data_IF_083576277435
#
_entry.id   IF_083576277435
#
_cell.length_a   1.000
_cell.length_b   1.000
_cell.length_c   1.000
_cell.angle_alpha   90.00
_cell.angle_beta   90.00
_cell.angle_gamma   90.00
#
_symmetry.space_group_name_H-M   'P 1'
#
loop_
_entity.id
_entity.type
_entity.pdbx_description
1 polymer ?
#
# COMPACT_ATOMS: atom_id res chain seq x y z
N UNK A 1 -2.57 9.48 13.87
CA UNK A 1 -1.62 9.07 13.88
C UNK A 1 -1.74 8.09 13.00
N UNK A 2 -1.34 7.44 11.83
CA UNK A 2 -1.49 6.30 11.68
C UNK A 2 -0.48 5.18 11.62
N UNK A 3 -0.84 4.44 12.65
CA UNK A 3 0.34 3.19 13.02
C UNK A 3 0.48 2.43 11.67
N UNK A 4 1.43 3.28 11.14
CA UNK A 4 1.95 2.15 9.72
C UNK A 4 3.19 0.79 10.45
N UNK A 5 2.31 -0.27 10.80
CA UNK A 5 3.21 -1.34 10.86
C UNK A 5 4.69 -1.00 10.50
N UNK A 6 5.53 -1.06 11.71
CA UNK A 6 6.95 -0.69 10.99
C UNK A 6 7.43 -2.49 10.51
N UNK A 7 7.38 -2.61 9.08
CA UNK A 7 7.73 -4.02 8.62
C UNK A 7 9.66 -3.50 9.26
N UNK A 8 9.56 -4.51 9.81
CA UNK A 8 10.99 -4.81 10.24
C UNK A 8 11.67 -5.66 9.75
N UNK A 9 13.08 -5.85 8.98
CA UNK A 9 13.76 -6.70 7.83
C UNK A 9 14.85 -7.29 8.93
N UNK A 10 14.71 -8.47 9.30
CA UNK A 10 15.50 -9.36 9.77
C UNK A 10 16.59 -10.50 8.80
N UNK A 11 17.99 -10.35 9.28
CA UNK A 11 18.98 -10.84 8.38
C UNK A 11 19.53 -12.20 8.98
N UNK A 12 19.48 -13.02 8.17
CA UNK A 12 20.14 -14.15 9.50
C UNK A 12 21.21 -14.48 8.10
N UNK A 13 22.39 -14.77 8.96
CA UNK A 13 23.38 -15.15 8.46
C UNK A 13 23.68 -16.85 8.91
N UNK A 14 23.43 -17.90 8.13
CA UNK A 14 23.64 -18.78 8.82
C UNK A 14 25.45 -19.66 8.91
N UNK A 15 25.54 -19.17 10.21
CA UNK A 15 27.23 -19.39 10.75
C UNK A 15 27.35 -20.91 11.03
N UNK A 16 28.53 -21.12 10.58
CA UNK A 16 29.35 -22.40 11.23
C UNK A 16 28.75 -22.65 12.59
N UNK A 17 28.02 -23.74 12.66
CA UNK A 17 27.29 -24.82 14.03
C UNK A 17 27.51 -24.69 15.34
N UNK A 18 28.83 -24.17 15.89
CA UNK A 18 29.70 -24.22 16.62
C UNK A 18 29.29 -23.97 17.97
N UNK A 19 28.63 -22.66 17.74
CA UNK A 19 27.59 -22.10 19.45
C UNK A 19 25.90 -22.29 19.60
N UNK A 20 25.88 -23.16 18.68
CA UNK A 20 24.22 -23.53 18.84
C UNK A 20 23.85 -25.02 19.28
N UNK A 21 24.85 -25.35 19.67
CA UNK A 21 25.04 -26.97 20.74
C UNK A 21 23.97 -26.91 21.73
N UNK A 22 24.46 -25.86 22.41
CA UNK A 22 23.49 -25.54 23.92
C UNK A 22 21.82 -25.80 23.75
N UNK A 23 21.57 -25.05 22.73
CA UNK A 23 20.39 -24.80 22.22
C UNK A 23 19.63 -26.42 22.07
N UNK A 24 20.10 -26.91 21.16
CA UNK A 24 19.97 -28.35 20.92
C UNK A 24 19.82 -29.53 22.10
N UNK A 25 20.41 -29.37 23.16
CA UNK A 25 20.68 -30.11 24.54
C UNK A 25 19.11 -30.06 25.24
N UNK A 26 18.24 -28.37 25.16
CA UNK A 26 17.40 -28.20 25.36
C UNK A 26 15.92 -29.02 24.54
N UNK A 27 16.28 -28.90 23.00
CA UNK A 27 15.33 -29.47 22.10
C UNK A 27 15.19 -30.71 22.02
N UNK A 28 16.44 -32.04 22.08
CA UNK A 28 16.37 -32.86 22.19
C UNK A 28 15.83 -33.92 22.85
N UNK A 29 14.85 -32.88 24.08
CA UNK A 29 13.84 -33.70 24.49
C UNK A 29 12.62 -34.40 23.77
N UNK A 30 12.07 -34.05 22.55
CA UNK A 30 11.28 -34.53 22.00
C UNK A 30 11.17 -35.31 20.58
N UNK A 31 12.04 -35.22 19.77
CA UNK A 31 12.38 -36.41 18.39
C UNK A 31 13.76 -37.24 18.64
N UNK A 32 13.81 -37.99 19.94
CA UNK A 32 14.77 -38.97 19.62
C UNK A 32 14.39 -40.24 18.79
N UNK A 33 14.01 -39.59 17.61
CA UNK A 33 13.75 -41.40 16.92
C UNK A 33 14.98 -42.10 16.17
N UNK A 34 15.82 -42.57 16.85
CA UNK A 34 16.50 -43.79 17.73
C UNK A 34 16.54 -44.60 16.41
N UNK A 35 16.11 -44.37 14.59
CA UNK A 35 17.01 -44.90 14.00
C UNK A 35 18.40 -46.34 13.74
N UNK A 36 18.25 -46.91 14.51
CA UNK A 36 19.19 -48.09 13.87
C UNK A 36 19.05 -48.61 12.78
N UNK A 37 19.89 -48.35 11.72
CA UNK A 37 20.06 -48.95 10.50
C UNK A 37 21.95 -48.81 10.68
N UNK A 38 22.34 -49.94 10.10
CA UNK A 38 23.53 -50.39 9.54
C UNK A 38 23.81 -49.83 8.40
N UNK A 39 25.21 -48.93 8.04
CA UNK A 39 25.91 -49.10 7.07
C UNK A 39 25.38 -47.99 6.03
N UNK A 40 24.14 -47.11 6.49
CA UNK A 40 23.67 -46.25 5.60
C UNK A 40 23.28 -44.91 5.90
N UNK A 41 23.74 -43.99 5.67
CA UNK A 41 24.24 -42.65 6.02
C UNK A 41 22.65 -42.31 6.37
N UNK A 42 22.94 -41.49 8.15
CA UNK A 42 21.27 -41.36 8.33
C UNK A 42 20.47 -40.04 7.53
N UNK A 43 19.47 -39.83 7.65
CA UNK A 43 18.34 -39.22 6.66
C UNK A 43 19.02 -37.75 6.28
N UNK A 44 19.69 -37.16 7.99
CA UNK A 44 19.53 -35.86 7.94
C UNK A 44 21.10 -35.46 7.12
N UNK A 45 22.01 -36.72 7.06
CA UNK A 45 23.22 -36.13 6.42
C UNK A 45 22.62 -35.71 4.64
N UNK A 46 22.11 -36.86 4.37
CA UNK A 46 21.80 -36.71 2.81
C UNK A 46 20.97 -35.51 2.37
N UNK A 47 20.30 -34.84 3.43
CA UNK A 47 19.96 -33.43 3.19
C UNK A 47 20.60 -32.50 3.33
N UNK A 48 21.56 -32.32 4.17
CA UNK A 48 22.39 -31.79 4.21
C UNK A 48 23.71 -31.48 2.67
N UNK A 49 23.77 -32.80 2.38
CA UNK A 49 24.78 -33.17 1.26
C UNK A 49 23.72 -32.73 -0.44
N UNK A 50 22.60 -33.08 -0.13
CA UNK A 50 21.83 -32.62 -1.30
C UNK A 50 21.65 -31.25 -1.26
N UNK A 51 21.10 -30.42 -0.30
CA UNK A 51 21.07 -29.22 -0.55
C UNK A 51 22.45 -28.24 -0.60
N UNK A 52 23.72 -29.00 -0.34
CA UNK A 52 24.94 -28.09 -0.60
C UNK A 52 25.22 -28.82 -2.53
N UNK A 53 24.67 -29.41 -2.18
CA UNK A 53 25.03 -29.63 -4.26
C UNK A 53 24.22 -28.56 -4.66
N UNK A 54 22.89 -28.60 -4.98
CA UNK A 54 21.87 -27.75 -5.07
C UNK A 54 22.39 -26.59 -4.89
N UNK A 55 23.36 -25.76 -3.99
CA UNK A 55 23.44 -24.78 -3.75
C UNK A 55 25.10 -24.36 -4.47
N UNK A 56 25.81 -25.34 -4.77
CA UNK A 56 27.09 -25.25 -5.51
C UNK A 56 26.26 -25.03 -6.98
N UNK A 57 25.24 -25.81 -7.32
CA UNK A 57 25.12 -25.56 -8.55
C UNK A 57 24.33 -24.20 -8.83
N UNK A 58 23.99 -23.56 -8.07
CA UNK A 58 22.92 -22.33 -7.58
C UNK A 58 24.22 -21.06 -8.22
N UNK A 59 24.91 -21.23 -6.96
CA UNK A 59 26.27 -20.56 -6.84
C UNK A 59 27.40 -20.73 -7.68
N UNK A 60 27.17 -19.99 -9.16
CA UNK A 60 27.98 -19.97 -10.13
C UNK A 60 29.06 -19.12 -9.54
N UNK A 61 30.07 -19.71 -10.95
CA UNK A 61 31.71 -19.21 -10.10
C UNK A 61 31.62 -17.23 -10.26
N UNK A 62 30.84 -16.52 -10.73
CA UNK A 62 30.59 -15.37 -10.74
C UNK A 62 29.80 -14.32 -9.49
N UNK A 63 28.59 -15.74 -8.92
CA UNK A 63 28.23 -14.78 -7.29
C UNK A 63 29.39 -15.15 -6.29
N UNK A 64 29.07 -14.27 -5.56
CA UNK A 64 29.70 -14.85 -4.62
C UNK A 64 29.23 -14.67 -3.14
N UNK A 65 27.36 -14.21 -3.15
CA UNK A 65 26.44 -14.74 -2.14
C UNK A 65 24.97 -14.84 -2.99
N UNK A 66 24.20 -15.94 -2.03
CA UNK A 66 23.00 -15.77 -2.66
C UNK A 66 22.33 -15.39 -0.98
N UNK A 67 21.50 -14.34 -1.66
CA UNK A 67 20.75 -13.51 -0.83
C UNK A 67 19.08 -14.27 -1.12
N UNK A 68 18.49 -14.94 -0.33
CA UNK A 68 17.13 -15.48 -0.23
C UNK A 68 15.98 -14.32 0.67
N UNK A 69 15.18 -14.09 -0.30
CA UNK A 69 14.00 -12.60 0.62
C UNK A 69 12.85 -13.51 1.07
N UNK A 70 12.12 -13.57 2.00
CA UNK A 70 10.83 -13.85 2.30
C UNK A 70 10.40 -13.08 2.87
N UNK A 71 8.93 -12.54 2.10
CA UNK A 71 8.17 -11.78 3.03
C UNK A 71 7.02 -11.93 3.42
N UNK A 72 6.49 -11.46 4.70
CA UNK A 72 5.08 -11.42 5.13
C UNK A 72 4.90 -13.49 6.13
N UNK A 73 6.40 -13.62 6.67
CA UNK A 73 6.10 -14.75 7.76
C UNK A 73 5.04 -14.61 8.73
N UNK A 74 5.33 -13.35 9.40
CA UNK A 74 4.13 -13.29 10.31
C UNK A 74 2.59 -13.40 9.58
N UNK A 75 2.46 -13.77 8.28
CA UNK A 75 1.07 -13.78 7.93
C UNK A 75 1.22 -15.63 7.86
N UNK A 76 1.82 -16.21 8.19
CA UNK A 76 1.48 -17.73 8.06
C UNK A 76 1.17 -18.57 8.81
N UNK A 77 0.77 -19.35 9.47
CA UNK A 77 0.18 -20.44 10.35
C UNK A 77 1.38 -20.17 11.45
N UNK A 78 0.89 -19.74 12.82
CA UNK A 78 2.16 -20.23 14.01
C UNK A 78 3.04 -21.51 13.65
N UNK A 79 3.15 -22.13 13.81
CA UNK A 79 3.24 -23.58 13.36
C UNK A 79 4.88 -23.82 12.18
N UNK A 80 4.38 -23.32 10.89
CA UNK A 80 5.18 -22.89 9.46
C UNK A 80 5.97 -22.08 10.09
N UNK A 81 5.73 -20.87 10.52
CA UNK A 81 6.49 -20.05 10.96
C UNK A 81 7.84 -19.84 11.74
N UNK A 82 7.52 -20.88 12.80
CA UNK A 82 8.30 -21.43 13.43
C UNK A 82 9.45 -22.23 12.75
N UNK A 83 8.53 -23.41 12.41
CA UNK A 83 9.25 -24.50 11.51
C UNK A 83 10.31 -24.21 10.45
N UNK A 84 9.76 -22.58 9.51
CA UNK A 84 10.45 -22.52 8.57
C UNK A 84 11.99 -21.76 9.19
N UNK A 85 11.77 -20.79 10.30
CA UNK A 85 12.60 -20.35 10.93
C UNK A 85 14.26 -21.29 11.27
N UNK A 86 13.13 -22.66 12.18
CA UNK A 86 13.85 -23.73 12.72
C UNK A 86 14.91 -24.51 11.29
N UNK A 87 14.39 -24.49 10.14
CA UNK A 87 15.10 -25.26 9.06
C UNK A 87 15.92 -24.21 8.35
N UNK A 88 15.51 -23.18 8.45
CA UNK A 88 16.39 -22.42 7.68
C UNK A 88 18.17 -22.16 8.75
N UNK A 89 17.98 -22.32 9.71
CA UNK A 89 19.00 -22.36 11.05
C UNK A 89 20.03 -23.60 10.99
N UNK A 90 18.68 -24.55 10.70
CA UNK A 90 19.07 -26.44 10.55
C UNK A 90 20.06 -27.01 9.26
N UNK A 91 19.24 -26.54 8.37
CA UNK A 91 20.21 -26.91 7.03
C UNK A 91 20.63 -26.48 6.06
N UNK A 92 20.67 -24.95 6.11
CA UNK A 92 22.05 -23.91 5.59
C UNK A 92 22.72 -23.50 6.63
N UNK A 93 24.10 -24.08 6.73
CA UNK A 93 25.53 -23.90 6.74
C UNK A 93 26.13 -23.23 6.48
N UNK A 94 25.91 -22.20 5.35
CA UNK A 94 27.44 -21.90 4.19
C UNK A 94 27.02 -20.13 4.13
N UNK A 95 28.02 -19.83 4.52
CA UNK A 95 28.38 -18.53 4.59
C UNK A 95 27.85 -17.32 3.47
N UNK A 96 27.75 -18.32 2.26
CA UNK A 96 27.41 -17.59 1.14
C UNK A 96 25.60 -17.18 1.19
N UNK A 97 25.76 -17.47 1.76
CA UNK A 97 23.87 -17.82 1.94
C UNK A 97 23.17 -16.54 3.03
N UNK A 98 22.52 -15.59 2.91
CA UNK A 98 22.10 -14.49 3.39
C UNK A 98 20.54 -15.04 3.26
N UNK A 99 19.64 -15.12 4.35
CA UNK A 99 17.87 -14.91 4.71
C UNK A 99 17.96 -13.44 4.94
N UNK A 100 17.02 -12.91 4.02
CA UNK A 100 16.39 -11.68 4.16
C UNK A 100 14.87 -11.82 4.55
N UNK A 101 14.21 -11.68 6.07
CA UNK A 101 13.21 -11.81 6.04
C UNK A 101 12.31 -10.64 6.39
N UNK A 102 11.12 -10.47 6.20
CA UNK A 102 9.92 -9.35 6.84
C UNK A 102 9.31 -9.51 6.99
N UNK A 103 9.31 -9.30 8.57
CA UNK A 103 7.94 -9.58 9.47
C UNK A 103 7.64 -8.61 10.44
N UNK A 104 6.19 -8.74 10.85
CA UNK A 104 5.45 -7.80 11.96
C UNK A 104 6.36 -8.96 13.23
N UNK A 105 7.04 -8.13 13.77
CA UNK A 105 7.85 -8.58 14.92
C UNK A 105 6.71 -9.04 16.30
N UNK A 106 5.91 -8.15 16.45
CA UNK A 106 4.96 -8.04 17.70
C UNK A 106 4.05 -8.93 17.20
N UNK A 107 3.23 -9.37 16.19
CA UNK A 107 2.56 -10.33 15.60
C UNK A 107 3.59 -11.57 15.76
N UNK A 108 4.54 -11.68 15.10
CA UNK A 108 5.42 -12.88 15.46
C UNK A 108 5.68 -13.44 16.85
N UNK A 109 5.62 -12.29 17.55
CA UNK A 109 6.21 -12.66 18.71
C UNK A 109 4.75 -13.18 19.88
N UNK A 110 3.33 -12.62 19.34
CA UNK A 110 1.78 -13.11 20.07
C UNK A 110 1.96 -14.52 19.38
N UNK A 111 2.17 -14.88 18.04
CA UNK A 111 1.92 -16.04 17.32
C UNK A 111 2.56 -17.15 18.26
N UNK A 112 3.73 -16.64 18.66
CA UNK A 112 4.52 -18.29 19.25
C UNK A 112 4.35 -18.19 20.80
N UNK A 113 3.71 -16.89 21.22
CA UNK A 113 3.18 -16.92 22.94
C UNK A 113 1.50 -17.73 22.80
N UNK A 114 1.21 -17.43 21.63
CA UNK A 114 0.15 -18.59 21.55
C UNK A 114 0.07 -20.06 21.47
N UNK A 115 1.28 -20.23 21.00
CA UNK A 115 1.56 -21.35 20.72
C UNK A 115 2.51 -22.30 21.96
N UNK A 116 3.31 -21.58 22.61
CA UNK A 116 4.23 -21.95 23.58
C UNK A 116 3.89 -21.84 25.20
N UNK A 117 2.72 -20.78 25.02
CA UNK A 117 1.92 -20.05 26.16
C UNK A 117 2.43 -19.00 26.92
N UNK A 118 1.63 -18.08 27.80
CA UNK A 118 1.56 -17.17 27.73
C UNK A 118 3.09 -16.46 28.58
N UNK A 119 3.23 -17.75 29.55
CA UNK A 119 4.52 -17.65 30.08
C UNK A 119 5.71 -17.84 29.15
N UNK A 120 5.92 -18.11 28.22
CA UNK A 120 7.07 -18.36 27.41
C UNK A 120 7.84 -17.03 26.99
N UNK A 121 8.98 -17.06 26.98
CA UNK A 121 9.86 -16.02 26.40
C UNK A 121 10.21 -16.02 25.56
N UNK A 122 8.55 -15.56 24.35
CA UNK A 122 8.59 -15.38 22.64
C UNK A 122 9.63 -14.58 22.44
N UNK A 123 9.85 -13.64 22.75
CA UNK A 123 11.13 -12.43 22.41
C UNK A 123 11.83 -12.68 22.40
N UNK A 124 12.54 -13.10 23.49
CA UNK A 124 13.84 -14.55 23.60
C UNK A 124 13.96 -15.11 22.85
N UNK A 125 12.93 -15.98 22.20
CA UNK A 125 13.28 -17.24 21.55
C UNK A 125 12.88 -16.91 20.32
N UNK A 126 12.72 -15.77 19.97
CA UNK A 126 12.58 -15.41 18.09
C UNK A 126 13.84 -14.64 17.78
N UNK A 127 14.46 -14.03 18.78
CA UNK A 127 15.50 -12.91 18.96
C UNK A 127 16.91 -14.07 18.67
N UNK A 128 16.74 -14.93 19.25
CA UNK A 128 17.82 -16.34 18.63
C UNK A 128 18.09 -16.30 17.08
N UNK A 129 17.09 -16.62 16.66
CA UNK A 129 17.17 -17.05 15.01
C UNK A 129 17.72 -15.44 14.26
N UNK A 130 17.23 -14.16 14.42
CA UNK A 130 18.07 -12.69 13.55
C UNK A 130 19.50 -12.78 14.45
N UNK A 131 20.51 -12.33 13.10
CA UNK A 131 21.53 -11.74 13.44
C UNK A 131 21.79 -10.58 13.31
N UNK A 132 20.93 -9.78 12.80
CA UNK A 132 20.81 -8.51 12.68
C UNK A 132 19.17 -7.80 12.19
N UNK A 133 18.53 -6.45 13.17
CA UNK A 133 17.51 -6.30 12.70
C UNK A 133 17.62 -5.03 12.55
N UNK A 134 16.66 -4.13 11.11
CA UNK A 134 16.81 -3.19 10.14
C UNK A 134 15.13 -2.19 10.14
N UNK A 135 15.14 -1.50 10.70
CA UNK A 135 14.42 -0.64 10.83
C UNK A 135 13.95 0.04 9.68
N UNK A 136 12.78 -0.19 9.09
CA UNK A 136 12.56 0.30 7.50
C UNK A 136 12.08 2.14 8.29
N UNK A 137 12.86 2.80 7.33
CA UNK A 137 12.58 4.39 8.03
C UNK A 137 11.10 4.78 7.06
N UNK A 138 10.69 5.73 7.97
CA UNK A 138 8.95 6.10 7.21
C UNK A 138 9.39 6.76 5.79
N UNK A 139 8.45 6.55 4.91
CA UNK A 139 8.44 7.20 3.98
C UNK A 139 8.40 9.07 4.02
N UNK A 140 9.44 9.62 3.91
CA UNK A 140 9.02 11.44 4.24
C UNK A 140 8.01 11.27 3.19
N UNK A 141 7.07 12.82 3.50
CA UNK A 141 5.87 12.70 3.06
C UNK A 141 6.15 13.69 1.52
N UNK A 142 6.95 13.82 1.64
CA UNK A 142 7.44 14.89 0.06
C UNK A 142 7.51 13.48 -0.73
N UNK A 143 8.31 12.71 -0.45
CA UNK A 143 8.20 11.72 -1.82
C UNK A 143 6.54 10.60 -1.97
N UNK A 144 6.20 10.95 -1.27
CA UNK A 144 4.97 10.37 -1.69
C UNK A 144 4.11 11.71 -3.04
N UNK A 145 4.28 12.82 -3.07
CA UNK A 145 3.73 13.61 -3.58
C UNK A 145 4.51 13.98 -5.68
N UNK A 146 5.83 13.87 -5.66
CA UNK A 146 5.93 13.88 -6.89
C UNK A 146 6.40 12.97 -7.76
N UNK A 147 6.24 11.72 -7.77
CA UNK A 147 7.00 11.05 -8.90
C UNK A 147 5.78 10.46 -9.39
N UNK A 148 4.57 10.02 -9.13
CA UNK A 148 3.74 9.09 -9.81
C UNK A 148 2.74 9.51 -10.41
N UNK A 149 2.13 10.91 -10.39
CA UNK A 149 1.61 11.35 -11.57
C UNK A 149 2.30 12.27 -12.78
N UNK A 150 2.02 11.79 -13.87
CA UNK A 150 2.75 12.31 -15.39
C UNK A 150 1.52 12.65 -15.59
N UNK A 151 0.99 14.02 -15.38
CA UNK A 151 0.08 15.05 -16.42
C UNK A 151 0.44 15.30 -17.25
N UNK A 152 -0.36 16.09 -17.69
CA UNK A 152 0.01 16.69 -19.03
C UNK A 152 -0.32 18.01 -18.76
N UNK A 153 0.54 19.41 -19.16
CA UNK A 153 0.38 20.80 -18.91
C UNK A 153 -0.31 21.56 -18.61
N UNK A 154 -1.51 20.95 -19.39
CA UNK A 154 -3.46 21.45 -19.47
C UNK A 154 -4.18 20.68 -18.11
N UNK A 155 -3.37 19.91 -17.26
CA UNK A 155 -3.80 19.30 -16.32
C UNK A 155 -3.77 19.61 -14.60
N UNK A 156 -3.12 21.19 -14.44
CA UNK A 156 -2.59 21.16 -13.40
C UNK A 156 -3.91 21.18 -12.08
N UNK A 157 -5.22 21.52 -12.54
CA UNK A 157 -6.11 21.56 -11.46
C UNK A 157 -6.37 20.40 -11.02
N UNK A 158 -7.04 19.20 -12.05
CA UNK A 158 -6.68 17.83 -11.48
C UNK A 158 -5.30 17.47 -10.39
N UNK A 159 -4.59 17.58 -10.82
CA UNK A 159 -3.44 16.80 -10.03
C UNK A 159 -3.05 17.84 -9.25
N UNK A 160 -3.20 19.13 -9.00
CA UNK A 160 -3.42 19.84 -7.34
C UNK A 160 -4.57 19.22 -6.48
N UNK A 161 -5.80 18.80 -7.17
CA UNK A 161 -7.29 18.58 -6.28
C UNK A 161 -6.83 16.68 -5.49
N UNK A 162 -6.04 16.01 -7.15
CA UNK A 162 -5.67 14.72 -6.71
C UNK A 162 -4.97 14.97 -5.57
N UNK A 163 -3.65 15.58 -4.97
CA UNK A 163 -2.79 15.08 -4.21
C UNK A 163 -3.26 15.73 -2.60
N UNK A 164 -4.62 16.76 -3.10
CA UNK A 164 -5.10 17.33 -1.86
C UNK A 164 -6.25 16.37 -1.21
N UNK A 165 -6.85 15.79 -2.21
CA UNK A 165 -7.64 14.80 -1.87
C UNK A 165 -7.20 13.77 -0.86
N UNK A 166 -5.69 12.63 -1.40
CA UNK A 166 -4.75 11.97 -0.70
C UNK A 166 -4.30 12.49 0.49
N UNK A 167 -4.05 13.54 0.71
CA UNK A 167 -4.18 14.26 2.02
C UNK A 167 -4.95 14.51 2.90
N UNK A 168 -6.42 15.29 2.08
CA UNK A 168 -7.52 14.98 3.19
C UNK A 168 -7.85 13.42 3.69
N UNK A 169 -8.24 12.79 3.04
CA UNK A 169 -8.12 11.50 3.31
C UNK A 169 -7.01 10.17 4.05
N UNK A 170 -6.21 11.23 3.96
CA UNK A 170 -4.84 10.40 4.22
C UNK A 170 -5.04 9.11 3.99
N UNK A 171 -4.56 9.03 2.91
CA UNK A 171 -4.51 7.51 2.16
C UNK A 171 -2.97 7.09 2.43
N UNK A 172 -3.30 5.58 2.79
CA UNK A 172 -1.91 4.58 2.48
C UNK A 172 -1.44 4.90 1.17
N UNK A 173 0.38 4.83 1.20
CA UNK A 173 0.91 4.88 0.03
C UNK A 173 0.49 3.64 -1.18
N UNK A 174 0.01 3.06 -0.87
CA UNK A 174 -0.82 1.68 -1.90
C UNK A 174 -1.90 2.52 -2.13
N UNK A 175 -2.70 3.06 -1.41
CA UNK A 175 -4.03 3.74 -2.13
C UNK A 175 -3.50 4.94 -2.89
N UNK A 176 -2.66 5.60 -2.53
CA UNK A 176 -2.72 6.37 -3.07
C UNK A 176 -2.07 6.11 -4.78
N UNK A 177 -0.95 5.24 -4.70
CA UNK A 177 -0.86 4.45 -5.67
C UNK A 177 -1.76 4.31 -6.74
N UNK A 178 -2.81 3.50 -6.23
CA UNK A 178 -4.01 3.17 -7.04
C UNK A 178 -4.58 4.53 -7.29
N UNK A 179 -4.94 5.50 -6.67
CA UNK A 179 -5.49 6.84 -6.67
C UNK A 179 -5.07 7.45 -8.17
N UNK A 180 -3.43 7.54 -8.03
CA UNK A 180 -2.49 8.02 -9.17
C UNK A 180 -2.98 7.39 -10.48
N UNK A 181 -2.89 5.89 -10.42
CA UNK A 181 -3.19 5.31 -11.46
C UNK A 181 -4.38 4.79 -12.31
N UNK A 182 -5.28 5.28 -11.48
CA UNK A 182 -6.58 5.34 -11.94
C UNK A 182 -6.53 6.63 -13.12
N UNK A 183 -6.28 8.05 -11.84
CA UNK A 183 -6.15 9.32 -12.32
C UNK A 183 -5.71 9.23 -13.71
N UNK A 184 -4.79 8.59 -13.74
CA UNK A 184 -3.87 8.41 -15.47
C UNK A 184 -4.79 7.73 -16.26
N UNK A 185 -5.00 6.87 -15.87
CA UNK A 185 -5.85 6.07 -16.75
C UNK A 185 -6.94 6.64 -17.09
N UNK A 186 -7.69 7.53 -16.23
CA UNK A 186 -8.94 8.19 -16.93
C UNK A 186 -8.65 9.45 -17.28
N UNK A 187 -7.34 9.71 -17.06
CA UNK A 187 -6.86 11.59 -17.83
C UNK A 187 -7.13 11.41 -18.93
N UNK A 188 -8.11 11.17 -20.36
CA UNK A 188 -8.18 11.37 -21.49
C UNK A 188 -8.45 13.10 -21.78
N UNK A 189 -8.44 13.34 -22.97
CA UNK A 189 -7.92 14.49 -23.28
C UNK A 189 -9.70 15.46 -22.94
N UNK A 190 -10.55 14.84 -22.42
CA UNK A 190 -11.90 15.59 -21.79
C UNK A 190 -11.40 16.27 -20.44
N UNK A 191 -10.71 16.07 -19.60
CA UNK A 191 -9.84 16.88 -18.18
C UNK A 191 -8.94 17.60 -18.57
N UNK A 192 -9.01 18.69 -18.41
CA UNK A 192 -7.85 19.98 -19.01
C UNK A 192 -8.66 21.33 -18.41
N UNK A 193 -7.42 21.96 -18.90
CA UNK A 193 -7.75 23.53 -17.34
C UNK A 193 -8.40 24.59 -17.97
N UNK A 194 -8.55 24.53 -20.17
CA UNK A 194 -8.62 25.49 -20.83
C UNK A 194 -10.16 25.44 -21.26
N UNK A 195 -11.01 24.56 -20.90
CA UNK A 195 -12.34 23.97 -20.98
C UNK A 195 -13.49 23.83 -19.63
N UNK A 196 -14.43 24.78 -19.89
CA UNK A 196 -15.27 24.77 -18.54
C UNK A 196 -15.69 23.46 -18.45
N UNK A 197 -16.00 22.86 -18.81
CA UNK A 197 -16.20 21.09 -18.86
C UNK A 197 -15.65 19.95 -18.40
N UNK A 198 -14.25 20.16 -18.62
CA UNK A 198 -12.57 19.97 -18.58
C UNK A 198 -12.61 20.26 -17.31
N UNK A 199 -12.82 21.54 -16.33
CA UNK A 199 -12.49 22.40 -15.31
C UNK A 199 -13.11 21.42 -14.36
N UNK A 200 -14.15 20.95 -15.03
CA UNK A 200 -15.51 20.34 -13.86
C UNK A 200 -15.29 19.04 -13.91
N UNK A 201 -15.35 18.70 -14.82
CA UNK A 201 -14.34 17.10 -15.16
C UNK A 201 -13.51 16.74 -14.06
N UNK A 202 -12.73 17.90 -14.02
CA UNK A 202 -11.16 18.06 -13.01
C UNK A 202 -11.78 18.12 -11.79
N UNK A 203 -12.95 18.10 -11.60
CA UNK A 203 -13.57 18.26 -9.56
C UNK A 203 -14.27 17.07 -9.72
N UNK A 204 -15.07 16.61 -10.58
CA UNK A 204 -15.56 15.68 -10.24
C UNK A 204 -15.28 14.09 -10.24
N UNK A 205 -14.22 13.90 -10.73
CA UNK A 205 -13.83 12.63 -11.13
C UNK A 205 -12.58 12.42 -10.35
N UNK A 206 -11.53 13.08 -9.49
CA UNK A 206 -10.77 13.01 -8.64
C UNK A 206 -11.80 12.70 -7.01
N UNK A 207 -12.72 12.89 -7.00
CA UNK A 207 -13.91 13.01 -5.86
C UNK A 207 -14.45 11.87 -6.00
N UNK A 208 -14.41 11.39 -6.79
CA UNK A 208 -15.66 9.84 -7.32
C UNK A 208 -14.74 8.88 -7.26
N UNK A 209 -13.23 8.84 -7.64
CA UNK A 209 -12.25 7.80 -7.25
C UNK A 209 -11.87 8.04 -6.13
N UNK A 210 -11.23 8.86 -5.32
CA UNK A 210 -10.95 8.91 -4.19
C UNK A 210 -12.55 8.10 -2.83
N UNK A 211 -13.89 8.87 -3.50
CA UNK A 211 -14.02 7.95 -2.48
C UNK A 211 -14.47 6.61 -2.76
N UNK A 212 -13.96 6.25 -4.05
CA UNK A 212 -14.35 4.49 -4.23
C UNK A 212 -13.28 4.40 -3.44
N UNK A 213 -11.95 4.87 -3.07
CA UNK A 213 -10.97 3.93 -2.33
C UNK A 213 -11.47 4.18 -0.49
N UNK A 214 -12.20 5.53 -0.25
CA UNK A 214 -11.98 5.59 1.07
C UNK A 214 -13.38 5.19 1.60
N UNK A 215 -14.91 5.23 0.67
CA UNK A 215 -16.06 5.39 1.21
C UNK A 215 -16.93 4.82 0.25
N UNK A 216 -17.19 3.75 -0.01
CA UNK A 216 -17.89 3.38 -0.98
C UNK A 216 -19.72 3.78 -0.84
N UNK A 217 -20.25 3.88 0.26
CA UNK A 217 -21.46 4.72 0.98
C UNK A 217 -21.25 6.21 0.63
N UNK A 218 -20.10 6.50 0.55
CA UNK A 218 -20.22 8.50 0.42
C UNK A 218 -20.16 8.51 -1.07
N UNK A 219 -19.53 7.53 -1.70
CA UNK A 219 -19.32 7.62 -3.21
C UNK A 219 -20.45 7.17 -3.56
N UNK A 220 -21.82 6.23 -3.39
CA UNK A 220 -23.14 6.13 -4.06
C UNK A 220 -23.75 7.30 -3.57
N UNK A 221 -23.85 7.86 -2.35
CA UNK A 221 -24.58 8.89 -1.80
C UNK A 221 -24.38 10.43 -2.89
N UNK A 222 -22.52 10.43 -2.93
CA UNK A 222 -22.19 11.66 -3.93
C UNK A 222 -23.29 11.67 -5.35
N UNK A 223 -23.36 10.02 -5.93
CA UNK A 223 -23.31 9.73 -7.31
C UNK A 223 -25.12 9.84 -7.76
N UNK A 224 -25.73 9.64 -6.52
CA UNK A 224 -26.93 10.13 -5.85
C UNK A 224 -27.71 11.36 -6.08
N UNK A 225 -27.52 12.37 -6.09
CA UNK A 225 -26.81 13.76 -5.93
C UNK A 225 -27.01 14.30 -4.37
N UNK A 226 -26.53 13.61 -3.40
CA UNK A 226 -26.48 14.15 -1.84
C UNK A 226 -25.27 14.76 -2.06
N UNK A 227 -25.24 16.58 -2.07
CA UNK A 227 -24.45 16.80 -1.89
C UNK A 227 -23.57 17.58 -0.84
N UNK A 228 -23.84 16.62 0.63
CA UNK A 228 -23.68 17.13 1.58
C UNK A 228 -21.52 16.77 1.54
N UNK A 229 -21.46 15.69 1.03
CA UNK A 229 -19.79 15.59 0.60
C UNK A 229 -18.82 16.38 0.01
N UNK A 230 -19.69 17.08 -0.81
CA UNK A 230 -19.44 18.04 -1.94
C UNK A 230 -19.08 19.55 -1.25
N UNK A 231 -20.34 19.46 -0.80
CA UNK A 231 -20.37 21.16 0.09
C UNK A 231 -18.90 20.52 0.99
N UNK A 232 -18.80 20.21 2.19
CA UNK A 232 -17.78 19.69 2.52
C UNK A 232 -16.26 19.57 2.08
N UNK A 233 -16.12 19.06 0.63
CA UNK A 233 -14.88 18.98 0.05
C UNK A 233 -14.77 20.27 -0.23
N UNK A 234 -15.90 21.15 -0.51
CA UNK A 234 -15.50 22.67 -1.59
C UNK A 234 -14.97 23.10 -0.29
N UNK A 235 -15.24 23.39 0.79
CA UNK A 235 -14.79 24.50 2.38
C UNK A 235 -13.89 23.64 2.58
N UNK A 236 -12.96 22.30 2.92
CA UNK A 236 -12.09 21.88 3.11
C UNK A 236 -10.94 22.07 2.24
N UNK A 237 -10.67 22.05 0.98
CA UNK A 237 -10.03 21.91 -0.04
C UNK A 237 -9.62 23.23 -0.67
N UNK A 238 -8.53 23.56 -0.23
CA UNK A 238 -8.01 25.38 -1.22
C UNK A 238 -7.98 25.02 -2.64
N UNK A 239 -7.63 23.86 -2.89
CA UNK A 239 -7.23 23.90 -4.13
C UNK A 239 -8.54 23.93 -5.41
N UNK A 240 -9.60 23.12 -4.61
CA UNK A 240 -11.02 23.26 -5.11
C UNK A 240 -11.74 24.44 -5.33
N UNK A 241 -11.13 25.03 -4.03
CA UNK A 241 -11.76 26.45 -3.48
C UNK A 241 -11.16 27.97 -4.95
N UNK A 242 -9.79 27.15 -4.47
CA UNK A 242 -9.12 28.10 -6.23
C UNK A 242 -9.65 28.03 -7.44
N UNK A 243 -10.22 26.78 -7.56
CA UNK A 243 -10.89 26.72 -8.82
C UNK A 243 -12.14 27.13 -9.47
N UNK A 244 -12.93 26.75 -8.23
CA UNK A 244 -14.64 27.29 -7.68
C UNK A 244 -14.48 28.59 -8.32
N UNK A 245 -13.40 29.64 -7.77
CA UNK A 245 -13.25 31.20 -7.62
C UNK A 245 -13.30 31.64 -9.81
N UNK A 246 -12.76 30.74 -10.01
CA UNK A 246 -12.43 30.65 -11.66
C UNK A 246 -13.88 30.89 -12.58
N UNK A 247 -15.02 30.41 -12.22
CA UNK A 247 -16.48 30.05 -12.17
C UNK A 247 -17.00 31.12 -11.69
N UNK A 248 -16.67 32.17 -10.59
CA UNK A 248 -17.08 33.42 -10.02
C UNK A 248 -17.05 34.78 -11.28
N UNK A 249 -17.63 35.75 -10.59
CA UNK A 249 -17.89 36.88 -11.67
C UNK A 249 -16.80 37.80 -11.64
N UNK A 250 -14.90 37.42 -11.23
CA UNK A 250 -13.81 38.24 -11.04
C UNK A 250 -14.13 39.30 -10.54
N UNK A 251 -15.01 39.68 -9.80
CA UNK A 251 -15.01 41.30 -8.72
C UNK A 251 -13.83 41.57 -7.94
N UNK A 252 -12.89 40.73 -7.74
CA UNK A 252 -11.60 40.90 -7.15
C UNK A 252 -12.02 40.73 -5.80
N UNK A 253 -12.77 40.38 -5.10
CA UNK A 253 -13.55 39.65 -3.66
C UNK A 253 -13.36 37.75 -4.09
N UNK A 254 -11.94 37.56 -3.26
CA UNK A 254 -11.85 35.97 -3.53
C UNK A 254 -13.16 35.37 -2.76
N UNK A 255 -13.78 35.87 -1.74
CA UNK A 255 -15.11 35.01 -1.12
C UNK A 255 -16.67 35.11 -1.83
N UNK A 256 -16.08 36.35 -2.66
CA UNK A 256 -17.74 36.57 -3.22
C UNK A 256 -17.12 35.83 -4.77
N UNK A 257 -16.51 35.87 -5.37
CA UNK A 257 -15.85 35.05 -6.63
C UNK A 257 -15.98 33.79 -6.42
N UNK A 258 -15.81 33.24 -4.73
CA UNK A 258 -15.80 31.58 -4.64
C UNK A 258 -17.41 31.41 -4.14
N UNK A 259 -18.44 32.09 -3.77
CA UNK A 259 -19.61 31.75 -3.86
C UNK A 259 -20.36 32.10 -5.32
N UNK A 260 -20.08 32.94 -6.04
CA UNK A 260 -21.03 32.91 -7.12
C UNK A 260 -20.58 31.20 -8.26
N UNK A 261 -18.88 31.27 -7.93
CA UNK A 261 -18.98 30.19 -8.20
C UNK A 261 -19.06 28.81 -7.91
N UNK A 262 -19.11 28.73 -6.72
CA UNK A 262 -19.78 27.69 -5.25
C UNK A 262 -21.10 27.48 -6.33
N UNK A 263 -21.86 28.00 -6.42
CA UNK A 263 -23.05 27.81 -6.78
C UNK A 263 -23.57 27.84 -8.40
N UNK A 264 -22.75 28.32 -9.11
CA UNK A 264 -23.06 27.84 -10.79
C UNK A 264 -22.47 26.48 -10.59
N UNK A 265 -20.84 25.90 -9.97
CA UNK A 265 -20.73 24.00 -10.22
C UNK A 265 -21.74 23.88 -9.04
N UNK A 266 -22.18 24.27 -8.24
CA UNK A 266 -23.17 23.42 -7.91
C UNK A 266 -24.66 23.30 -8.21
N UNK A 267 -25.28 24.12 -8.80
CA UNK A 267 -25.72 23.91 -9.73
C UNK A 267 -25.81 22.69 -10.80
N UNK A 268 -24.61 22.83 -11.14
CA UNK A 268 -24.30 21.44 -12.35
C UNK A 268 -24.20 20.17 -11.71
N UNK A 269 -23.80 20.00 -10.49
CA UNK A 269 -23.64 19.04 -9.67
C UNK A 269 -24.76 18.06 -9.54
N UNK A 270 -25.85 19.29 -9.01
CA UNK A 270 -27.00 18.81 -8.88
C UNK A 270 -28.07 18.27 -10.15
N UNK A 271 -27.70 19.25 -11.60
CA UNK A 271 -28.39 18.78 -13.06
C UNK A 271 -27.52 17.56 -13.05
N UNK A 272 -26.00 16.86 -12.87
CA UNK A 272 -25.77 15.53 -13.51
C UNK A 272 -26.19 14.47 -12.44
N UNK A 273 -26.01 14.69 -11.33
CA UNK A 273 -26.16 13.60 -10.21
C UNK A 273 -27.67 13.49 -9.32
N UNK A 274 -28.37 14.54 -9.28
CA UNK A 274 -29.67 14.27 -8.65
C UNK A 274 -30.67 13.84 -10.13
N UNK A 275 -32.10 13.47 -9.44
CA UNK A 275 -32.23 13.54 -10.43
C UNK A 275 -33.56 14.14 -10.85
N UNK A 276 -34.15 14.18 -11.84
CA UNK A 276 -35.53 15.29 -12.48
C UNK A 276 -35.18 16.77 -12.78
N UNK A 277 -33.33 16.83 -12.62
CA UNK A 277 -33.24 18.49 -13.12
C UNK A 277 -32.23 18.53 -14.26
N UNK A 278 -32.90 19.79 -14.62
CA UNK A 278 -32.48 19.92 -16.41
C UNK A 278 -31.41 21.24 -16.24
N UNK A 279 -30.22 21.23 -16.61
CA UNK A 279 -29.53 22.63 -16.62
C UNK A 279 -30.10 23.43 -17.67
N UNK A 280 -29.90 24.43 -16.89
CA UNK A 280 -30.42 26.08 -17.52
C UNK A 280 -29.14 27.00 -17.62
N UNK A 281 -28.08 26.73 -16.86
CA UNK A 281 -27.21 27.84 -16.41
C UNK A 281 -26.61 27.94 -18.05
N UNK A 282 -25.26 29.11 -17.49
CA UNK A 282 -24.93 29.83 -18.85
C UNK A 282 -23.82 28.96 -18.92
N UNK A 283 -22.88 27.56 -18.91
CA UNK A 283 -21.76 26.90 -18.62
C UNK A 283 -22.09 26.32 -20.25
N UNK A 284 -21.27 25.88 -21.33
CA UNK A 284 -21.42 24.63 -22.25
C UNK A 284 -21.17 23.94 -21.56
N UNK A 285 -21.56 23.25 -21.16
CA UNK A 285 -21.74 21.62 -20.20
C UNK A 285 -22.54 20.55 -21.27
N UNK A 286 -21.89 19.47 -21.65
CA UNK A 286 -22.60 18.54 -21.80
C UNK A 286 -23.92 17.52 -21.20
N UNK A 287 -25.22 17.25 -21.66
CA UNK A 287 -26.53 17.15 -20.98
C UNK A 287 -25.76 15.42 -19.86
N UNK A 288 -24.90 14.83 -20.59
CA UNK A 288 -24.71 13.56 -20.41
C UNK A 288 -23.56 13.30 -19.16
N UNK A 289 -23.35 14.79 -18.13
CA UNK A 289 -22.23 14.86 -17.52
C UNK A 289 -22.15 13.62 -16.37
N UNK A 290 -23.04 13.28 -15.86
CA UNK A 290 -22.70 12.25 -15.08
C UNK A 290 -22.27 10.21 -16.12
N UNK A 291 -22.72 10.34 -16.84
CA UNK A 291 -22.52 8.86 -17.60
C UNK A 291 -21.33 9.12 -18.96
N UNK A 292 -20.55 10.77 -18.65
CA UNK A 292 -19.26 11.23 -19.02
C UNK A 292 -18.47 11.01 -17.74
N UNK A 293 -18.97 11.38 -16.45
CA UNK A 293 -17.83 10.83 -15.29
C UNK A 293 -18.10 9.44 -14.75
N UNK A 294 -18.91 8.81 -15.18
CA UNK A 294 -18.85 7.13 -14.83
C UNK A 294 -18.12 6.41 -16.21
N UNK A 295 -18.10 6.75 -17.52
CA UNK A 295 -17.41 5.98 -18.70
C UNK A 295 -16.32 6.35 -18.46
N UNK A 296 -15.47 7.97 -18.06
CA UNK A 296 -14.03 8.34 -17.52
C UNK A 296 -13.47 7.46 -16.52
N UNK A 297 -14.51 7.43 -16.00
CA UNK A 297 -14.10 6.39 -14.38
C UNK A 297 -13.93 5.38 -14.58
N UNK A 298 -14.75 4.49 -15.59
CA UNK A 298 -14.04 3.28 -15.98
C UNK A 298 -12.97 2.99 -17.17
N UNK A 299 -12.80 4.04 -17.70
CA UNK A 299 -11.47 4.11 -18.64
C UNK A 299 -12.19 3.89 -20.08
N UNK A 300 -13.25 4.31 -20.72
CA UNK A 300 -13.67 4.60 -21.39
C UNK A 300 -13.93 5.91 -22.12
#
# INVERSE_FOLDING_TARGET
>A
MCSYSIKEIYVIEPKVALNYRNMWLSFSGMVALKVRTGGSKSPGIIIHETVKQILNEIIVENACKLVIFIDELDRCRPNYAIETLERIKHYFDDERIIFVVSVNKEQLVHTISNFYGDSFDSTGYLNKFFDMNIYLPEIPQYSKRSTILQTNQGQYHLKKITEELGEYYNLSLRDMIIFHQNIESTSTQRCNDYSKEGCILSIFIPIILALDIVNQTEKKRFLEGEGGTFKKLCQNLPSLRKLICLFGDKSGNDNEDYRVGFEKIYEVYECAFAPNKTYEGELDISRDLKEICIQVCNGE
#
